data_IF_091127770852
#
_entry.id   IF_091127770852
#
_cell.length_a   1.000
_cell.length_b   1.000
_cell.length_c   1.000
_cell.angle_alpha   90.00
_cell.angle_beta   90.00
_cell.angle_gamma   90.00
#
_symmetry.space_group_name_H-M   'P 1'
#
loop_
_entity.id
_entity.type
_entity.pdbx_description
1 polymer ?
#
# COMPACT_ATOMS: atom_id res chain seq x y z
N UNK A 1 -3.85 -6.36 21.73
CA UNK A 1 -4.29 -5.03 20.88
C UNK A 1 -3.68 -3.82 20.68
N UNK A 2 -2.64 -4.03 20.46
CA UNK A 2 -1.33 -3.20 20.13
C UNK A 2 -1.32 -3.54 18.23
N UNK A 3 -1.31 -4.21 17.57
CA UNK A 3 -0.99 -4.71 16.40
C UNK A 3 -2.68 -3.68 15.30
N UNK A 4 -3.41 -4.28 15.92
CA UNK A 4 -5.33 -3.40 15.66
C UNK A 4 -5.25 -2.37 15.51
N UNK A 5 -4.21 -1.16 16.77
CA UNK A 5 -4.52 0.29 16.55
C UNK A 5 -3.52 0.44 15.99
N UNK A 6 -2.08 -0.18 15.79
CA UNK A 6 -1.17 0.32 14.98
C UNK A 6 -1.53 0.23 13.42
N UNK A 7 -2.33 -0.68 12.93
CA UNK A 7 -2.78 -0.69 11.90
C UNK A 7 -4.15 0.45 11.73
N UNK A 8 -4.81 0.40 12.43
CA UNK A 8 -5.72 1.62 12.29
C UNK A 8 -5.41 2.97 11.89
N UNK A 9 -4.16 3.37 12.81
CA UNK A 9 -3.51 4.71 13.04
C UNK A 9 -2.88 4.71 11.64
N UNK A 10 -2.23 3.76 11.27
CA UNK A 10 -1.68 3.34 9.85
C UNK A 10 -2.63 4.02 8.69
N UNK A 11 -3.68 3.52 8.80
CA UNK A 11 -4.30 3.91 7.34
C UNK A 11 -4.70 4.84 7.48
N UNK A 12 -5.20 5.45 8.77
CA UNK A 12 -5.56 6.96 8.61
C UNK A 12 -4.60 8.13 8.18
N UNK A 13 -3.24 7.79 9.07
CA UNK A 13 -2.28 8.62 8.05
C UNK A 13 -2.01 8.58 6.91
N UNK A 14 -2.11 7.13 6.42
CA UNK A 14 -2.07 7.06 4.67
C UNK A 14 -3.19 7.94 3.76
N UNK A 15 -4.50 7.87 4.54
CA UNK A 15 -5.50 8.53 4.15
C UNK A 15 -5.28 9.92 4.02
N UNK A 16 -4.52 10.69 5.08
CA UNK A 16 -4.22 12.10 5.21
C UNK A 16 -3.19 12.26 3.76
N UNK A 17 -2.39 11.43 4.43
CA UNK A 17 -1.67 11.62 3.43
C UNK A 17 -1.87 12.01 1.50
N UNK A 18 -3.01 11.05 0.90
CA UNK A 18 -3.33 11.20 -0.19
C UNK A 18 -4.14 11.66 -0.47
N UNK A 19 -5.09 12.31 0.83
CA UNK A 19 -5.84 13.41 0.58
C UNK A 19 -4.92 14.94 0.15
N UNK A 20 -3.49 15.22 0.97
CA UNK A 20 -3.14 16.11 0.50
C UNK A 20 -2.03 16.09 -1.06
N UNK A 21 -2.17 14.71 -1.26
CA UNK A 21 -1.52 14.53 -2.71
C UNK A 21 -2.28 14.61 -3.80
N UNK A 22 -1.69 15.89 -4.62
CA UNK A 22 -2.19 15.95 -6.25
C UNK A 22 -1.27 15.12 -6.85
N UNK A 23 -1.96 14.52 -8.17
CA UNK A 23 -1.47 13.91 -9.11
C UNK A 23 -2.31 13.08 -9.92
N UNK A 24 -1.63 12.51 -10.79
CA UNK A 24 -2.68 11.70 -12.03
C UNK A 24 -2.73 10.21 -11.64
N UNK A 25 -2.54 9.51 -10.19
CA UNK A 25 -3.03 8.79 -9.60
C UNK A 25 -4.14 8.59 -8.96
N UNK A 26 -5.30 7.77 -8.68
CA UNK A 26 -6.80 8.01 -7.99
C UNK A 26 -6.10 7.74 -6.45
N UNK A 27 -7.17 8.80 -5.70
CA UNK A 27 -6.96 8.86 -4.66
C UNK A 27 -7.60 7.33 -3.90
N UNK A 28 -6.42 6.27 -3.24
CA UNK A 28 -7.18 5.27 -2.76
C UNK A 28 -7.81 5.70 -0.94
N UNK A 29 -8.95 5.55 -0.31
CA UNK A 29 -9.43 5.36 0.87
C UNK A 29 -8.99 4.00 1.20
N UNK A 30 -8.66 4.20 2.42
CA UNK A 30 -8.08 2.60 3.07
C UNK A 30 -9.01 2.57 4.44
N UNK A 31 -9.75 1.33 4.79
CA UNK A 31 -10.26 0.89 6.08
C UNK A 31 -9.77 -0.48 6.46
N UNK A 32 -9.42 -0.58 7.76
CA UNK A 32 -9.37 -2.22 8.43
C UNK A 32 -10.34 -2.68 8.64
N UNK A 33 -10.98 -4.16 8.38
CA UNK A 33 -11.88 -4.47 8.76
C UNK A 33 -11.92 -5.65 9.07
N UNK A 34 -11.90 -5.58 10.47
CA UNK A 34 -11.41 -6.60 11.62
C UNK A 34 -12.40 -6.26 12.97
N UNK A 35 -12.92 -7.27 13.21
CA UNK A 35 -13.52 -7.14 14.60
C UNK A 35 -12.86 -6.79 15.89
N UNK A 36 -11.19 -6.71 16.08
CA UNK A 36 -10.65 -6.11 16.96
C UNK A 36 -10.77 -4.64 16.31
N UNK A 37 -10.54 -4.29 15.12
CA UNK A 37 -10.58 -2.48 14.70
C UNK A 37 -11.61 -2.12 14.71
N UNK A 38 -12.68 -3.00 14.07
CA UNK A 38 -13.97 -2.06 14.58
C UNK A 38 -14.62 -2.04 16.31
N UNK A 39 -14.01 -3.35 17.08
CA UNK A 39 -14.47 -3.08 18.50
C UNK A 39 -13.37 -1.67 19.29
N UNK A 40 -13.11 -1.64 18.43
CA UNK A 40 -12.02 0.20 18.64
C UNK A 40 -12.29 1.52 18.30
N UNK A 41 -12.81 0.76 17.80
CA UNK A 41 -14.48 2.40 16.91
C UNK A 41 -15.34 2.16 18.39
N UNK A 42 -15.86 1.36 19.00
CA UNK A 42 -16.84 1.82 20.03
C UNK A 42 -16.65 1.73 21.42
N UNK A 43 -15.27 1.27 21.95
CA UNK A 43 -14.79 1.27 23.05
C UNK A 43 -13.30 1.13 23.26
N UNK A 44 -12.78 1.81 24.17
CA UNK A 44 -11.36 1.91 24.84
C UNK A 44 -10.49 0.82 24.87
N UNK A 45 -9.26 0.74 24.60
CA UNK A 45 -8.61 -0.32 24.01
C UNK A 45 -8.45 -1.35 25.41
N UNK A 46 -8.18 -1.43 26.45
CA UNK A 46 -8.46 -2.08 27.20
C UNK A 46 -9.88 -2.99 27.64
N UNK A 47 -10.80 -1.97 27.29
CA UNK A 47 -12.78 -3.05 26.95
C UNK A 47 -12.41 -3.70 25.91
N UNK A 48 -11.98 -3.46 24.70
CA UNK A 48 -11.46 -4.36 23.59
C UNK A 48 -10.72 -5.46 23.22
N UNK A 49 -9.36 -5.02 24.89
CA UNK A 49 -8.72 -6.42 24.84
C UNK A 49 -9.31 -7.44 25.84
N UNK A 50 -10.13 -7.28 26.49
CA UNK A 50 -11.01 -7.83 27.49
C UNK A 50 -12.20 -9.11 26.49
N UNK A 51 -12.85 -8.07 25.90
CA UNK A 51 -13.90 -8.63 24.77
C UNK A 51 -13.02 -9.28 23.93
N UNK A 52 -11.67 -9.36 23.12
CA UNK A 52 -10.66 -9.98 22.40
C UNK A 52 -10.53 -11.47 23.99
N UNK A 53 -9.87 -11.65 24.81
CA UNK A 53 -9.88 -12.47 25.70
C UNK A 53 -10.83 -13.36 25.96
N UNK A 54 -11.95 -12.69 26.01
CA UNK A 54 -13.33 -13.70 26.16
C UNK A 54 -13.76 -14.38 24.69
N UNK A 55 -13.39 -13.79 23.77
CA UNK A 55 -13.98 -14.52 22.32
C UNK A 55 -13.15 -15.59 21.95
N UNK A 56 -11.64 -15.53 22.37
CA UNK A 56 -10.89 -16.59 22.14
C UNK A 56 -10.60 -17.74 23.28
N UNK A 57 -11.39 -17.35 24.70
CA UNK A 57 -11.70 -18.34 25.24
C UNK A 57 -12.44 -19.03 24.91
N UNK A 58 -13.95 -18.93 24.40
CA UNK A 58 -14.98 -19.03 24.19
C UNK A 58 -14.87 -20.22 22.94
N UNK A 59 -13.83 -19.99 22.28
CA UNK A 59 -13.93 -19.88 20.51
C UNK A 59 -12.78 -21.65 20.95
N UNK A 60 -11.84 -21.40 21.36
CA UNK A 60 -11.14 -22.87 22.18
C UNK A 60 -11.51 -23.95 21.48
N UNK A 61 -12.85 -24.66 21.84
CA UNK A 61 -13.20 -25.51 21.15
C UNK A 61 -12.99 -25.96 19.79
N UNK A 62 -14.01 -24.92 19.55
CA UNK A 62 -13.97 -24.75 17.59
C UNK A 62 -12.21 -24.65 17.12
N UNK A 63 -11.88 -24.23 17.53
CA UNK A 63 -10.69 -23.61 17.35
C UNK A 63 -9.63 -24.50 17.25
N UNK A 64 -9.46 -25.85 18.20
CA UNK A 64 -8.80 -26.69 18.46
C UNK A 64 -8.79 -27.98 17.49
N UNK A 65 -10.60 -27.65 16.87
CA UNK A 65 -11.13 -28.69 16.10
C UNK A 65 -10.79 -28.31 13.89
N UNK A 66 -10.42 -27.15 14.16
CA UNK A 66 -10.24 -26.33 12.94
C UNK A 66 -9.01 -26.29 12.75
N UNK A 67 -7.92 -25.83 13.99
CA UNK A 67 -6.66 -26.16 13.99
C UNK A 67 -6.03 -24.92 13.67
N UNK A 68 -7.81 -23.68 13.54
CA UNK A 68 -7.15 -21.99 13.02
C UNK A 68 -7.48 -21.43 14.55
N UNK A 69 -7.15 -20.03 14.73
CA UNK A 69 -7.32 -19.67 15.44
C UNK A 69 -8.65 -18.18 14.71
N UNK A 70 -9.60 -18.10 15.06
CA UNK A 70 -10.93 -17.52 14.38
C UNK A 70 -10.91 -15.95 15.15
N UNK A 71 -10.18 -15.63 16.43
CA UNK A 71 -10.72 -14.29 16.31
C UNK A 71 -9.07 -13.78 16.95
N UNK A 72 -8.50 -12.56 16.11
CA UNK A 72 -7.19 -11.57 16.20
C UNK A 72 -7.22 -10.34 14.90
N UNK A 73 -6.34 -10.28 14.77
CA UNK A 73 -5.79 -9.30 13.90
C UNK A 73 -5.43 -9.87 12.89
N UNK A 74 -5.09 -10.94 12.84
CA UNK A 74 -4.49 -11.72 11.80
C UNK A 74 -5.64 -12.07 10.87
N UNK A 75 -6.97 -11.67 11.28
CA UNK A 75 -8.13 -12.52 10.32
C UNK A 75 -8.88 -10.56 9.51
N UNK A 76 -8.25 -9.84 10.04
CA UNK A 76 -8.64 -8.38 9.44
C UNK A 76 -8.37 -8.37 7.97
N UNK A 77 -8.77 -7.50 7.30
CA UNK A 77 -8.54 -7.40 5.78
C UNK A 77 -8.10 -6.08 5.88
N UNK A 78 -7.66 -5.48 4.75
CA UNK A 78 -7.17 -3.78 4.26
C UNK A 78 -8.47 -3.40 3.17
N UNK A 79 -9.68 -3.03 3.16
CA UNK A 79 -10.82 -2.51 2.81
C UNK A 79 -10.27 -1.53 1.73
N UNK A 80 -9.79 -1.32 0.42
CA UNK A 80 -9.44 -0.16 -0.61
C UNK A 80 -10.96 0.34 -1.34
N UNK A 81 -10.85 1.54 -1.13
CA UNK A 81 -12.08 2.35 -2.04
C UNK A 81 -11.41 3.19 -2.96
N UNK A 82 -12.28 3.50 -4.42
CA UNK A 82 -12.01 4.63 -4.83
C UNK A 82 -11.91 6.04 -4.77
N UNK A 83 -11.22 6.52 -4.61
CA UNK A 83 -11.40 8.17 -3.24
C UNK A 83 -13.11 8.63 -3.93
N UNK A 84 -12.98 9.09 -5.39
CA UNK A 84 -13.81 9.40 -6.17
C UNK A 84 -15.16 8.93 -6.00
N UNK A 85 -15.46 7.30 -6.23
CA UNK A 85 -16.92 6.98 -6.75
C UNK A 85 -17.25 6.52 -5.78
N UNK A 86 -16.30 6.00 -4.46
CA UNK A 86 -16.29 4.81 -3.15
C UNK A 86 -16.43 3.63 -3.92
N UNK A 87 -16.09 3.41 -4.95
CA UNK A 87 -16.24 1.97 -5.34
C UNK A 87 -15.85 0.92 -4.69
N UNK A 88 -15.55 0.04 -3.90
CA UNK A 88 -15.06 -1.25 -3.79
C UNK A 88 -13.53 -1.44 -4.81
N UNK A 89 -11.90 -1.39 -4.44
CA UNK A 89 -10.64 -1.35 -5.35
C UNK A 89 -11.23 -2.81 -6.19
N UNK A 90 -11.74 -3.66 -5.62
CA UNK A 90 -11.95 -5.46 -6.12
C UNK A 90 -13.41 -5.07 -6.88
N UNK A 91 -13.81 -3.88 -6.98
CA UNK A 91 -15.24 -3.88 -8.54
C UNK A 91 -14.24 -2.87 -9.65
N UNK A 92 -13.43 -2.13 -9.13
CA UNK A 92 -12.41 -1.43 -10.23
C UNK A 92 -11.79 -2.09 -11.20
N UNK A 93 -11.55 -1.65 -12.27
CA UNK A 93 -10.94 -2.20 -13.38
C UNK A 93 -9.58 -2.51 -13.19
N UNK A 94 -9.04 -3.19 -13.59
CA UNK A 94 -7.53 -3.66 -13.14
C UNK A 94 -6.43 -2.37 -13.28
N UNK A 95 -6.87 -1.81 -14.56
CA UNK A 95 -6.08 -0.56 -14.46
C UNK A 95 -5.86 0.34 -13.46
N UNK A 96 -7.07 0.42 -12.76
CA UNK A 96 -7.53 1.34 -11.61
C UNK A 96 -6.72 0.72 -10.80
N UNK A 97 -7.34 -0.77 -10.31
CA UNK A 97 -6.74 -1.37 -9.10
C UNK A 97 -5.19 -0.80 -9.14
N UNK A 98 -4.77 -1.26 -10.16
CA UNK A 98 -3.22 -0.61 -10.19
C UNK A 98 -2.55 0.45 -9.76
N UNK A 99 -3.25 1.63 -10.45
CA UNK A 99 -3.12 2.75 -9.89
C UNK A 99 -3.74 3.20 -8.56
N UNK A 100 -4.56 2.93 -8.00
CA UNK A 100 -4.71 2.63 -6.53
C UNK A 100 -3.38 2.11 -5.62
N UNK A 101 -3.25 0.81 -6.20
CA UNK A 101 -1.62 0.13 -5.18
C UNK A 101 -0.62 1.03 -5.50
N UNK A 102 -0.41 1.83 -6.21
CA UNK A 102 1.03 3.24 -6.74
C UNK A 102 0.32 3.98 -5.92
N UNK A 103 -0.84 4.63 -5.95
CA UNK A 103 -0.93 6.07 -4.89
C UNK A 103 -0.95 5.51 -3.34
N UNK A 104 -1.27 4.14 -2.98
CA UNK A 104 -0.73 3.95 -1.54
C UNK A 104 0.75 3.53 -1.52
N UNK A 105 1.12 2.99 -2.85
CA UNK A 105 2.73 2.53 -2.32
C UNK A 105 3.54 4.04 -2.32
N UNK A 106 3.36 4.63 -2.97
CA UNK A 106 3.84 6.16 -2.83
C UNK A 106 3.51 7.26 -1.61
N UNK A 107 2.27 6.87 -1.32
CA UNK A 107 1.81 7.75 -0.10
C UNK A 107 2.36 6.60 1.12
N UNK A 108 2.85 5.45 1.17
CA UNK A 108 3.70 4.56 2.14
C UNK A 108 5.34 5.22 2.56
N UNK A 109 5.63 5.62 0.92
CA UNK A 109 7.23 6.32 0.86
C UNK A 109 7.23 7.59 1.22
N UNK A 110 6.05 8.37 1.12
CA UNK A 110 5.79 10.00 1.96
C UNK A 110 6.23 9.49 3.32
N UNK A 111 4.80 8.49 4.30
CA UNK A 111 4.71 8.45 5.30
C UNK A 111 6.18 8.25 5.78
N UNK A 112 6.97 7.23 5.11
CA UNK A 112 8.27 7.09 6.25
C UNK A 112 9.56 7.93 5.69
N UNK A 113 9.10 8.79 4.47
CA UNK A 113 10.37 10.02 4.37
C UNK A 113 9.98 10.83 5.62
N UNK A 114 8.62 11.18 6.07
CA UNK A 114 8.36 12.04 6.69
C UNK A 114 8.55 11.74 8.43
N UNK A 115 8.26 10.95 8.99
CA UNK A 115 8.25 10.15 10.13
C UNK A 115 9.83 9.44 10.26
N UNK A 116 10.70 9.43 9.11
CA UNK A 116 12.26 8.96 9.85
C UNK A 116 13.44 9.79 9.25
N UNK A 117 12.71 10.62 8.63
CA UNK A 117 13.94 11.99 7.88
C UNK A 117 14.74 11.07 6.93
N UNK A 118 14.19 9.47 5.96
CA UNK A 118 14.65 9.02 5.55
C UNK A 118 14.10 8.43 4.62
N UNK A 119 14.03 8.70 3.22
CA UNK A 119 13.23 8.10 1.88
C UNK A 119 13.90 6.92 1.88
N UNK A 120 12.48 6.25 1.44
CA UNK A 120 12.80 4.66 1.16
C UNK A 120 13.70 4.54 -0.10
N UNK A 121 14.49 3.43 -0.27
CA UNK A 121 14.77 2.77 -1.65
C UNK A 121 13.01 2.28 -2.33
N UNK A 122 13.10 2.04 -3.07
CA UNK A 122 11.77 1.95 -4.00
C UNK A 122 12.03 0.72 -4.96
N UNK A 123 11.61 -0.37 -5.14
CA UNK A 123 11.57 -1.45 -6.27
C UNK A 123 10.47 -1.68 -6.76
N UNK A 124 10.26 -1.54 -8.76
CA UNK A 124 9.03 -1.23 -9.26
C UNK A 124 8.95 -2.30 -10.25
N UNK A 125 8.66 -3.61 -10.07
CA UNK A 125 9.09 -4.82 -11.11
C UNK A 125 8.29 -4.63 -12.27
N UNK A 126 8.68 -4.37 -13.48
CA UNK A 126 7.57 -4.18 -14.45
C UNK A 126 6.10 -3.04 -14.49
N UNK A 127 6.18 -2.31 -13.51
CA UNK A 127 5.49 -0.99 -13.39
C UNK A 127 4.97 -0.12 -14.72
N UNK A 128 6.05 -0.04 -15.48
CA UNK A 128 5.72 0.54 -16.76
C UNK A 128 5.25 0.15 -17.40
N UNK A 129 5.16 -1.03 -17.92
CA UNK A 129 4.39 -1.67 -19.01
C UNK A 129 3.37 -1.75 -18.84
N UNK A 130 2.51 -1.36 -17.49
CA UNK A 130 1.31 -1.97 -17.16
C UNK A 130 0.63 -0.12 -16.92
N UNK A 131 1.29 0.64 -17.11
CA UNK A 131 0.54 1.94 -16.76
C UNK A 131 0.26 2.54 -18.76
N UNK A 132 -0.74 3.42 -18.49
CA UNK A 132 -0.73 4.52 -19.89
C UNK A 132 0.35 5.85 -19.92
N UNK A 133 0.59 6.15 -20.53
CA UNK A 133 1.41 7.25 -21.15
C UNK A 133 1.62 8.22 -20.15
N UNK A 134 0.55 8.87 -19.45
CA UNK A 134 0.51 9.73 -18.58
C UNK A 134 0.73 9.31 -16.79
N UNK A 135 0.10 8.32 -16.90
CA UNK A 135 0.76 7.81 -15.05
C UNK A 135 1.86 7.30 -15.15
N UNK A 136 2.40 6.97 -16.40
CA UNK A 136 3.59 6.82 -16.53
C UNK A 136 4.59 8.04 -16.23
N UNK A 137 4.46 8.59 -16.76
CA UNK A 137 5.12 10.20 -16.58
C UNK A 137 4.81 10.35 -14.89
N UNK A 138 3.61 10.56 -14.34
CA UNK A 138 3.45 10.75 -13.37
C UNK A 138 4.14 10.15 -12.03
N UNK A 139 4.43 8.94 -12.58
CA UNK A 139 4.98 8.32 -11.31
C UNK A 139 6.65 8.55 -11.81
N UNK A 140 7.14 8.91 -12.17
CA UNK A 140 8.56 9.58 -12.61
C UNK A 140 8.54 10.42 -12.16
N UNK A 141 7.79 11.64 -11.91
CA UNK A 141 7.56 12.84 -11.54
C UNK A 141 7.52 12.63 -9.93
N UNK A 142 7.12 11.31 -9.76
CA UNK A 142 6.46 11.65 -8.12
C UNK A 142 8.07 10.81 -7.45
N UNK A 143 8.38 9.87 -8.63
CA UNK A 143 9.68 9.17 -7.64
C UNK A 143 10.78 10.40 -7.51
N UNK A 144 10.88 11.20 -8.79
CA UNK A 144 11.92 12.13 -8.58
C UNK A 144 11.40 13.10 -7.27
N UNK A 145 10.30 14.10 -7.59
CA UNK A 145 9.94 14.96 -6.46
C UNK A 145 9.89 14.22 -5.26
N UNK A 146 10.02 13.11 -4.80
CA UNK A 146 10.02 12.38 -3.36
C UNK A 146 11.80 12.00 -3.37
N UNK A 147 12.36 12.52 -3.97
CA UNK A 147 13.92 12.38 -3.89
C UNK A 147 14.78 10.97 -3.77
N UNK A 148 13.56 9.88 -4.05
CA UNK A 148 13.62 8.24 -3.57
C UNK A 148 15.06 7.95 -4.90
N UNK A 149 15.86 6.54 -3.83
CA UNK A 149 16.69 6.51 -4.80
C UNK A 149 15.67 4.95 -5.40
N UNK A 150 14.82 4.96 -6.60
CA UNK A 150 14.47 4.41 -7.21
C UNK A 150 14.76 2.80 -8.38
N UNK A 151 14.90 1.86 -8.26
CA UNK A 151 14.92 0.52 -9.29
C UNK A 151 13.78 0.32 -9.43
N UNK A 152 13.87 0.67 -10.96
CA UNK A 152 12.40 0.02 -12.57
C UNK A 152 13.12 -0.84 -13.18
N UNK A 153 12.49 -1.85 -13.61
CA UNK A 153 12.51 -3.09 -14.62
C UNK A 153 11.40 -2.72 -15.57
N UNK A 154 11.99 -3.41 -16.58
CA UNK A 154 10.98 -3.53 -18.06
C UNK A 154 11.67 -4.11 -18.78
N UNK A 155 11.29 -4.42 -19.99
CA UNK A 155 11.18 -5.04 -21.32
C UNK A 155 11.59 -4.56 -22.55
N UNK A 156 11.00 -3.11 -22.09
CA UNK A 156 11.30 -2.08 -23.47
C UNK A 156 11.50 -0.67 -22.57
N UNK A 157 12.47 -0.16 -23.73
CA UNK A 157 13.44 0.77 -23.04
C UNK A 157 12.86 2.07 -23.54
N UNK A 158 11.86 1.91 -24.28
CA UNK A 158 11.48 3.40 -24.70
C UNK A 158 10.09 3.76 -23.46
N UNK A 159 9.56 2.88 -22.92
CA UNK A 159 8.59 3.31 -21.76
C UNK A 159 9.55 3.96 -20.65
N UNK A 160 10.73 4.13 -20.74
CA UNK A 160 11.59 4.95 -19.73
C UNK A 160 11.78 5.68 -20.47
N UNK A 161 11.28 6.41 -21.57
CA UNK A 161 11.72 7.64 -22.27
C UNK A 161 12.10 8.81 -21.80
N UNK A 162 10.68 9.38 -21.02
CA UNK A 162 10.65 10.29 -20.15
C UNK A 162 11.41 10.49 -19.29
N UNK A 163 12.03 9.62 -18.87
CA UNK A 163 13.44 9.90 -17.43
C UNK A 163 14.53 10.44 -18.08
N UNK A 164 14.82 10.49 -19.18
CA UNK A 164 15.76 10.68 -19.93
C UNK A 164 17.10 10.56 -19.32
N UNK A 165 18.07 12.04 -18.92
CA UNK A 165 19.09 11.83 -18.11
C UNK A 165 18.94 11.75 -16.86
N UNK A 166 17.75 11.53 -16.66
CA UNK A 166 17.63 11.96 -14.58
C UNK A 166 17.52 10.13 -14.38
N UNK A 167 17.39 9.07 -14.72
CA UNK A 167 17.91 8.02 -14.72
C UNK A 167 19.35 7.26 -15.15
N UNK A 168 19.49 6.28 -14.59
CA UNK A 168 20.84 5.75 -15.22
C UNK A 168 19.68 3.87 -15.86
N UNK A 169 20.49 3.94 -16.97
CA UNK A 169 20.13 2.40 -18.07
C UNK A 169 20.89 1.76 -17.79
N UNK A 170 20.48 0.55 -17.16
CA UNK A 170 21.31 -0.73 -17.15
C UNK A 170 20.42 -1.53 -18.13
N UNK A 171 21.53 -2.55 -19.36
CA UNK A 171 20.89 -3.64 -19.75
C UNK A 171 21.38 -5.33 -18.80
N UNK A 172 20.55 -5.70 -19.01
CA UNK A 172 20.15 -7.59 -17.98
C UNK A 172 20.46 -8.33 -18.96
N UNK A 173 21.35 -9.40 -19.38
CA UNK A 173 21.44 -10.33 -20.69
C UNK A 173 22.11 -11.57 -19.53
N UNK A 174 21.17 -12.59 -20.15
CA UNK A 174 22.13 -13.53 -19.55
C UNK A 174 23.00 -14.12 -18.08
N UNK A 175 22.15 -13.04 -16.92
CA UNK A 175 22.55 -13.29 -15.63
C UNK A 175 23.53 -12.06 -15.64
N UNK A 176 23.85 -11.04 -16.62
CA UNK A 176 25.01 -9.96 -16.50
C UNK A 176 24.09 -8.92 -16.67
N UNK A 177 24.34 -7.81 -15.66
CA UNK A 177 24.62 -6.47 -16.00
C UNK A 177 25.45 -5.72 -16.38
N UNK A 178 24.99 -5.17 -17.77
CA UNK A 178 25.89 -4.20 -18.80
C UNK A 178 25.67 -3.28 -18.52
N UNK A 179 26.34 -1.97 -18.16
CA UNK A 179 26.81 -0.91 -17.81
C UNK A 179 26.36 -0.33 -19.57
N UNK A 180 25.66 1.11 -19.65
CA UNK A 180 25.12 1.60 -20.87
C UNK A 180 26.72 1.99 -21.77
#
# INVERSE_FOLDING_TARGET
MAIAATRRDLGARLNAIMESTAGAFPRAVLATEGSPEGWLDEAPALAVEERLRAALAAARGEDAVSGMTRWGPHRSDLAVAHGRSGMPAAECSTGEQKALLLSILLAQARLVAAERGMTPVLLLDEVAAHLDERRRAALFEALLALGAQAWLTGTEERLFAPLGDQAQFFRVRDGTVVAP
#
